data_IF_343353388739
#
_entry.id   IF_343353388739
#
_cell.length_a   1.000
_cell.length_b   1.000
_cell.length_c   1.000
_cell.angle_alpha   90.00
_cell.angle_beta   90.00
_cell.angle_gamma   90.00
#
_symmetry.space_group_name_H-M   'P 1'
#
loop_
_entity.id
_entity.type
_entity.pdbx_description
1 polymer ?
#
# COMPACT_ATOMS: atom_id res chain seq x y z
N UNK A 1 18.75 -5.01 -16.00
CA UNK A 1 18.96 -3.68 -15.18
C UNK A 1 17.87 -3.09 -14.97
N UNK A 2 17.72 -2.40 -13.51
CA UNK A 2 16.99 -1.37 -13.32
C UNK A 2 17.34 -0.18 -13.83
N UNK A 3 16.30 0.31 -14.59
CA UNK A 3 16.17 1.60 -14.96
C UNK A 3 15.96 3.21 -14.17
N UNK A 4 16.65 3.81 -13.51
CA UNK A 4 15.77 4.84 -12.34
C UNK A 4 14.83 5.85 -13.48
N UNK A 5 13.65 6.56 -13.50
CA UNK A 5 14.08 7.74 -14.12
C UNK A 5 12.02 8.29 -13.07
N UNK A 6 12.08 9.62 -13.57
CA UNK A 6 11.13 10.20 -12.66
C UNK A 6 9.43 9.59 -13.01
N UNK A 7 9.34 9.39 -11.65
CA UNK A 7 7.88 8.78 -11.52
C UNK A 7 7.38 9.38 -10.92
N UNK A 8 6.06 9.37 -11.70
CA UNK A 8 4.71 10.68 -10.72
C UNK A 8 4.16 9.24 -10.48
N UNK A 9 3.73 9.50 -9.13
CA UNK A 9 3.01 8.56 -8.22
C UNK A 9 1.58 8.34 -7.95
N UNK A 10 1.14 9.82 -8.83
CA UNK A 10 -0.08 9.81 -8.57
C UNK A 10 -0.87 8.93 -9.72
N UNK A 11 -0.55 9.03 -11.03
CA UNK A 11 -0.90 8.02 -12.19
C UNK A 11 -0.78 6.83 -12.14
N UNK A 12 0.13 6.06 -11.42
CA UNK A 12 0.55 4.87 -10.96
C UNK A 12 -0.09 4.69 -9.36
N UNK A 13 -1.06 5.67 -8.87
CA UNK A 13 -1.62 5.08 -7.99
C UNK A 13 -3.08 4.31 -8.52
N UNK A 14 -3.31 5.63 -9.41
CA UNK A 14 -4.83 5.50 -10.13
C UNK A 14 -4.71 4.09 -11.36
N UNK A 15 -3.58 3.76 -11.70
CA UNK A 15 -3.63 2.68 -12.46
C UNK A 15 -3.31 1.39 -10.90
N UNK A 16 -2.96 1.24 -10.41
CA UNK A 16 -2.89 0.18 -9.11
C UNK A 16 -4.20 0.08 -9.21
N UNK A 17 -5.04 0.65 -8.65
CA UNK A 17 -6.50 1.14 -8.35
C UNK A 17 -7.46 0.87 -8.85
N UNK A 18 -7.25 1.02 -10.00
CA UNK A 18 -8.06 0.53 -11.56
C UNK A 18 -7.73 -1.35 -11.60
N UNK A 19 -6.49 -1.43 -11.32
CA UNK A 19 -6.33 -2.73 -12.01
C UNK A 19 -6.79 -3.94 -10.79
N UNK A 20 -7.02 -3.14 -9.58
CA UNK A 20 -7.69 -3.97 -8.73
C UNK A 20 -9.30 -3.50 -8.42
N UNK A 21 -9.89 -2.68 -9.18
CA UNK A 21 -11.16 -2.50 -9.41
C UNK A 21 -12.22 -3.81 -8.98
N UNK A 22 -11.49 -4.51 -10.19
CA UNK A 22 -13.00 -6.07 -9.86
C UNK A 22 -12.79 -6.55 -9.04
N UNK A 23 -11.49 -7.13 -7.93
CA UNK A 23 -11.59 -7.31 -7.00
C UNK A 23 -12.30 -6.48 -5.83
N UNK A 24 -11.60 -5.14 -5.69
CA UNK A 24 -12.73 -4.52 -4.53
C UNK A 24 -14.77 -4.69 -5.05
N UNK A 25 -14.65 -4.81 -6.25
CA UNK A 25 -15.79 -5.07 -6.55
C UNK A 25 -16.64 -6.01 -5.79
N UNK A 26 -15.88 -6.87 -5.70
CA UNK A 26 -16.22 -8.56 -5.60
C UNK A 26 -16.44 -8.62 -3.89
N UNK A 27 -15.77 -7.81 -3.72
CA UNK A 27 -15.84 -7.88 -1.38
C UNK A 27 -16.25 -6.74 -1.58
N UNK A 28 -17.30 -6.10 -2.06
CA UNK A 28 -17.83 -4.70 -2.22
C UNK A 28 -17.35 -3.78 -1.45
N UNK A 29 -16.32 -3.50 -1.86
CA UNK A 29 -15.13 -2.24 -1.36
C UNK A 29 -15.15 -1.53 -2.32
N UNK A 30 -14.95 0.19 -1.88
CA UNK A 30 -14.77 0.95 -2.88
C UNK A 30 -13.44 1.60 -2.18
N UNK A 31 -12.29 1.87 -3.90
CA UNK A 31 -11.73 2.32 -3.44
C UNK A 31 -11.38 3.50 -4.39
N UNK A 32 -10.84 4.64 -4.02
CA UNK A 32 -10.64 5.93 -4.64
C UNK A 32 -9.55 6.54 -3.97
N UNK A 33 -8.60 7.30 -5.15
CA UNK A 33 -7.35 7.62 -5.31
C UNK A 33 -7.64 8.72 -5.57
N UNK A 34 -7.07 9.79 -4.76
CA UNK A 34 -7.20 11.71 -4.52
C UNK A 34 -5.48 11.77 -4.17
N UNK A 35 -5.05 13.14 -4.56
CA UNK A 35 -4.39 14.04 -4.43
C UNK A 35 -3.43 14.53 -5.42
N UNK A 36 -2.20 14.95 -5.66
CA UNK A 36 -1.67 15.29 -6.54
C UNK A 36 -0.36 14.81 -7.18
N UNK A 37 0.06 15.25 -8.33
CA UNK A 37 1.45 14.79 -8.68
C UNK A 37 2.29 14.75 -7.78
N UNK A 38 3.37 14.02 -7.45
CA UNK A 38 4.28 13.37 -6.89
C UNK A 38 5.64 12.64 -7.49
N UNK A 39 6.26 13.38 -8.26
CA UNK A 39 7.20 12.74 -8.67
C UNK A 39 8.52 12.31 -8.08
N UNK A 40 9.19 10.84 -8.39
CA UNK A 40 10.06 10.12 -7.51
C UNK A 40 11.01 9.84 -8.36
N UNK A 41 12.33 9.96 -8.24
CA UNK A 41 13.52 8.93 -9.05
C UNK A 41 13.17 7.88 -8.23
N UNK A 42 13.09 6.82 -9.39
CA UNK A 42 12.83 5.41 -9.10
C UNK A 42 12.70 4.29 -9.88
N UNK A 43 12.39 3.30 -9.71
CA UNK A 43 12.34 2.25 -10.71
C UNK A 43 10.74 2.02 -10.56
N UNK A 44 10.10 2.21 -11.99
CA UNK A 44 8.35 2.41 -12.26
C UNK A 44 7.55 1.43 -11.49
N UNK A 45 8.50 0.13 -11.85
CA UNK A 45 7.90 -1.23 -11.89
C UNK A 45 7.83 -1.32 -10.36
N UNK A 46 8.70 -0.88 -9.74
CA UNK A 46 9.12 -1.46 -8.16
C UNK A 46 8.35 -0.27 -7.28
N UNK A 47 7.72 0.88 -7.90
CA UNK A 47 7.07 1.64 -7.21
C UNK A 47 5.46 1.83 -7.34
N UNK A 48 5.09 0.89 -8.49
CA UNK A 48 3.52 0.49 -8.83
C UNK A 48 3.60 -0.84 -7.91
N UNK A 49 4.35 -2.00 -8.07
CA UNK A 49 3.89 -2.93 -7.01
C UNK A 49 3.94 -2.43 -5.56
N UNK A 50 4.80 -1.37 -5.58
CA UNK A 50 4.50 -0.80 -3.65
C UNK A 50 3.27 -0.54 -3.88
N UNK A 51 2.61 0.31 -4.52
CA UNK A 51 1.14 1.17 -4.73
C UNK A 51 -0.11 -0.25 -4.90
N UNK A 52 0.49 -1.47 -5.66
CA UNK A 52 -0.76 -2.37 -6.12
C UNK A 52 -0.68 -3.11 -4.32
N UNK A 53 0.51 -3.49 -4.10
CA UNK A 53 0.22 -4.52 -2.64
C UNK A 53 -0.74 -3.64 -1.58
N UNK A 54 -0.46 -2.49 -1.48
CA UNK A 54 -0.93 -1.85 -0.17
C UNK A 54 -2.20 -1.74 -0.60
N UNK A 55 -2.69 -1.47 -1.98
CA UNK A 55 -4.17 -1.53 -2.14
C UNK A 55 -4.30 -2.42 -2.32
N UNK A 56 -3.85 -3.79 -2.48
CA UNK A 56 -4.43 -5.09 -2.45
C UNK A 56 -4.52 -5.62 -1.31
N UNK A 57 -3.90 -5.46 -0.10
CA UNK A 57 -4.09 -5.04 1.36
C UNK A 57 -5.16 -4.96 1.62
N UNK A 58 -4.95 -3.54 1.20
CA UNK A 58 -6.29 -2.80 2.05
C UNK A 58 -7.39 -3.52 1.61
N UNK A 59 -7.86 -3.93 0.21
CA UNK A 59 -9.12 -4.97 0.15
C UNK A 59 -8.86 -5.98 0.62
N UNK A 60 -8.13 -6.76 1.06
CA UNK A 60 -8.12 -8.14 1.23
C UNK A 60 -8.63 -8.01 2.53
N UNK A 61 -8.03 -7.15 3.65
CA UNK A 61 -8.61 -7.58 5.13
C UNK A 61 -9.60 -6.13 5.34
N UNK A 62 -10.15 -5.65 4.40
CA UNK A 62 -11.47 -4.78 4.18
C UNK A 62 -12.57 -5.90 4.89
N UNK A 63 -13.37 -5.10 5.46
CA UNK A 63 -15.02 -5.71 5.68
C UNK A 63 -15.86 -5.22 4.28
N UNK A 64 -16.97 -5.86 4.45
CA UNK A 64 -18.23 -5.82 3.24
C UNK A 64 -18.53 -3.86 3.59
N UNK A 65 -18.42 -3.63 2.46
CA UNK A 65 -19.26 -2.57 2.43
C UNK A 65 -18.13 -1.11 2.74
N UNK A 66 -16.83 -1.56 2.97
CA UNK A 66 -15.97 -0.67 3.60
C UNK A 66 -15.27 -0.31 2.41
N UNK A 67 -14.03 1.00 2.44
CA UNK A 67 -13.44 1.31 1.72
C UNK A 67 -12.05 1.29 1.76
N UNK A 68 -11.09 1.92 0.61
CA UNK A 68 -9.74 1.99 0.83
C UNK A 68 -9.41 3.90 0.28
N UNK A 69 -8.98 4.66 1.12
CA UNK A 69 -8.75 5.76 0.53
C UNK A 69 -6.84 5.99 0.09
N UNK A 70 -6.84 6.23 -1.05
CA UNK A 70 -5.19 6.27 -1.46
C UNK A 70 -5.38 7.89 -1.78
N UNK A 71 -4.15 8.04 -1.26
CA UNK A 71 -3.70 9.56 -1.26
C UNK A 71 -2.49 9.70 -2.06
N UNK A 72 -2.26 10.71 -2.65
CA UNK A 72 -0.86 10.85 -2.91
C UNK A 72 -0.60 12.69 -2.85
N UNK A 73 0.95 12.57 -2.66
CA UNK A 73 1.13 13.74 -2.47
C UNK A 73 3.08 14.47 -2.07
N UNK A 74 2.93 15.58 -1.90
CA UNK A 74 4.39 16.06 -1.37
C UNK A 74 4.30 16.81 -0.47
N UNK A 75 5.18 16.51 0.43
CA UNK A 75 5.21 17.41 1.86
C UNK A 75 6.64 17.40 2.44
N UNK A 76 7.34 18.92 2.63
CA UNK A 76 8.63 18.37 3.24
C UNK A 76 9.63 17.93 2.32
N UNK A 77 9.73 18.05 1.12
CA UNK A 77 10.44 17.54 0.27
C UNK A 77 10.74 16.14 -0.28
N UNK A 78 9.48 15.82 0.62
CA UNK A 78 9.03 14.12 0.14
C UNK A 78 7.88 14.09 -0.60
N UNK A 79 7.78 13.05 -1.43
CA UNK A 79 6.50 12.22 -1.94
C UNK A 79 5.76 11.25 -1.11
N UNK A 80 4.52 11.55 -0.90
CA UNK A 80 3.84 10.59 -0.05
C UNK A 80 3.06 9.75 -1.01
N UNK A 81 2.85 8.66 -0.26
CA UNK A 81 1.88 7.98 -0.92
C UNK A 81 1.17 6.65 0.21
N UNK A 82 0.07 7.24 0.53
CA UNK A 82 -0.62 7.35 1.90
C UNK A 82 -2.01 6.28 0.97
N UNK A 83 -2.22 4.39 2.11
CA UNK A 83 -3.61 3.65 1.44
C UNK A 83 -3.82 3.89 3.03
N UNK A 84 -5.15 3.79 2.96
CA UNK A 84 -6.27 3.65 4.30
C UNK A 84 -7.46 2.92 3.95
N UNK A 85 -7.28 1.95 4.93
CA UNK A 85 -8.50 0.98 4.58
C UNK A 85 -9.69 1.44 6.14
N UNK A 86 -10.76 0.78 5.99
CA UNK A 86 -11.72 1.05 6.98
C UNK A 86 -11.74 -0.63 8.02
N UNK A 87 -11.05 -1.52 7.65
CA UNK A 87 -11.39 -3.18 7.33
C UNK A 87 -10.81 -3.51 9.18
N UNK A 88 -10.45 -4.74 8.90
CA UNK A 88 -10.42 -5.07 10.84
C UNK A 88 -9.45 -4.91 11.33
N UNK A 89 -8.31 -4.25 10.84
CA UNK A 89 -7.32 -3.70 11.53
C UNK A 89 -6.30 -4.51 11.94
N UNK A 90 -4.97 -3.99 12.97
CA UNK A 90 -3.93 -5.48 13.27
C UNK A 90 -3.98 -4.97 14.29
N UNK A 91 -3.79 -6.16 15.37
CA UNK A 91 -3.41 -6.13 16.48
C UNK A 91 -2.08 -5.82 17.08
N UNK A 92 -1.94 -4.82 17.90
CA UNK A 92 -0.35 -3.92 18.55
C UNK A 92 0.40 -5.11 18.23
N UNK A 93 0.27 -6.51 18.72
CA UNK A 93 1.49 -7.76 19.26
C UNK A 93 1.87 -8.27 17.78
N UNK A 94 1.05 -7.71 16.46
CA UNK A 94 1.50 -8.15 15.39
C UNK A 94 2.19 -6.63 14.33
N UNK A 95 2.34 -5.57 14.77
CA UNK A 95 2.11 -4.43 13.59
C UNK A 95 3.18 -4.47 13.52
N UNK A 96 4.44 -4.76 14.66
CA UNK A 96 5.79 -4.36 14.41
C UNK A 96 6.57 -5.97 13.57
N UNK A 97 5.60 -6.76 12.78
CA UNK A 97 6.10 -8.18 12.09
C UNK A 97 5.12 -8.13 10.82
N UNK A 98 4.16 -7.27 10.23
CA UNK A 98 3.76 -7.71 9.33
C UNK A 98 4.18 -7.83 8.48
N UNK A 99 5.60 -6.87 8.22
CA UNK A 99 6.50 -6.56 7.02
C UNK A 99 7.40 -7.86 6.94
N UNK A 100 7.66 -8.92 7.60
CA UNK A 100 8.50 -9.83 8.08
C UNK A 100 8.10 -10.73 6.57
N UNK A 101 9.03 -11.44 5.98
CA UNK A 101 8.23 -12.38 5.22
C UNK A 101 7.77 -13.48 5.61
N UNK A 102 6.76 -13.98 4.80
CA UNK A 102 5.72 -15.11 5.24
C UNK A 102 5.18 -14.77 6.47
N UNK A 103 5.42 -13.77 7.08
CA UNK A 103 4.42 -13.50 8.62
C UNK A 103 2.88 -12.96 8.06
N UNK A 104 1.66 -14.05 8.97
CA UNK A 104 0.45 -13.76 8.92
C UNK A 104 -0.15 -13.44 10.11
N UNK A 105 -0.91 -12.84 10.35
CA UNK A 105 -1.71 -12.24 11.57
C UNK A 105 -2.58 -13.40 11.65
N UNK A 106 -3.23 -14.19 10.67
CA UNK A 106 -4.18 -15.00 11.04
C UNK A 106 -3.92 -16.36 9.71
N UNK A 107 -3.66 -17.02 9.95
CA UNK A 107 -2.71 -18.08 9.28
C UNK A 107 -4.25 -18.96 8.69
N UNK A 108 -5.22 -19.00 9.05
CA UNK A 108 -6.39 -19.57 8.55
C UNK A 108 -6.93 -18.31 7.28
N UNK A 109 -7.21 -17.60 7.45
CA UNK A 109 -7.57 -16.96 6.36
C UNK A 109 -6.38 -16.73 5.27
N UNK A 110 -5.34 -17.29 4.93
CA UNK A 110 -4.57 -17.08 4.21
C UNK A 110 -4.91 -17.51 2.95
N UNK A 111 -5.73 -19.02 2.77
CA UNK A 111 -6.00 -19.45 1.53
C UNK A 111 -6.89 -19.15 1.10
N UNK A 112 -7.98 -18.93 2.12
CA UNK A 112 -9.19 -17.79 1.41
C UNK A 112 -8.79 -16.48 1.00
N UNK A 113 -7.91 -15.46 1.46
CA UNK A 113 -7.37 -14.27 0.68
C UNK A 113 -6.33 -14.34 -0.47
N UNK A 114 -5.57 -15.61 -0.65
CA UNK A 114 -4.63 -15.60 -1.50
C UNK A 114 -3.25 -15.66 -1.31
N UNK A 115 -3.33 -14.75 -0.17
CA UNK A 115 -1.94 -14.09 0.32
C UNK A 115 -0.43 -14.90 0.73
N UNK A 116 0.41 -14.66 0.31
CA UNK A 116 1.70 -15.37 0.52
C UNK A 116 2.27 -15.12 1.33
N UNK A 117 1.89 -13.96 2.40
CA UNK A 117 2.84 -12.97 3.24
C UNK A 117 4.15 -12.27 2.81
N UNK A 118 3.75 -12.14 1.34
CA UNK A 118 5.33 -11.74 0.61
C UNK A 118 4.77 -10.18 -0.10
N UNK A 119 3.49 -9.79 -0.34
CA UNK A 119 3.25 -8.75 -0.73
C UNK A 119 3.97 -7.18 -0.12
N UNK A 120 3.72 -7.71 1.94
CA UNK A 120 4.42 -6.62 2.51
C UNK A 120 5.63 -6.56 2.72
N UNK A 121 6.55 -7.76 3.06
CA UNK A 121 7.88 -7.72 2.81
C UNK A 121 8.39 -7.12 1.55
N UNK A 122 7.97 -7.53 0.59
CA UNK A 122 7.90 -6.35 -0.84
C UNK A 122 7.99 -5.10 -0.54
N UNK A 123 7.38 -4.54 0.05
CA UNK A 123 6.98 -3.28 0.04
C UNK A 123 8.39 -2.53 1.18
N UNK A 124 8.71 -3.22 2.06
CA UNK A 124 9.33 -2.64 2.95
C UNK A 124 10.71 -2.68 1.87
N UNK A 125 10.99 -3.60 1.32
CA UNK A 125 12.58 -4.03 0.18
C UNK A 125 12.54 -2.80 -0.38
N UNK A 126 11.92 -2.43 -1.13
CA UNK A 126 11.00 -1.61 -2.68
C UNK A 126 11.41 0.08 -2.03
N UNK A 127 10.95 0.29 -0.70
CA UNK A 127 10.77 1.40 -0.21
C UNK A 127 12.10 1.65 0.24
N UNK A 128 12.65 1.07 0.86
CA UNK A 128 14.10 0.50 1.78
C UNK A 128 15.19 0.93 0.45
N UNK A 129 14.76 0.19 -1.06
CA UNK A 129 15.71 0.70 -2.24
C UNK A 129 15.53 2.33 -2.74
N UNK A 130 14.56 2.61 -2.56
CA UNK A 130 14.16 3.90 -2.54
C UNK A 130 14.63 5.17 -1.91
N UNK A 131 15.20 5.06 -0.49
CA UNK A 131 15.26 5.26 0.36
C UNK A 131 14.15 6.26 0.76
N UNK A 132 13.24 4.98 1.16
CA UNK A 132 11.84 5.66 1.31
C UNK A 132 11.17 5.40 2.79
N UNK A 133 10.89 5.48 3.52
CA UNK A 133 10.25 5.05 4.77
C UNK A 133 8.91 4.88 4.86
N UNK A 134 8.22 3.89 5.69
CA UNK A 134 7.40 3.29 5.99
C UNK A 134 6.50 3.91 7.43
N UNK A 135 5.46 4.09 7.05
CA UNK A 135 5.15 4.75 8.79
C UNK A 135 3.66 3.89 9.01
N UNK A 136 2.63 3.27 9.92
CA UNK A 136 1.74 2.26 9.88
C UNK A 136 1.22 2.67 11.08
N UNK A 137 -0.02 2.79 10.49
CA UNK A 137 -1.66 3.33 12.22
C UNK A 137 -2.38 2.04 11.75
N UNK A 138 -2.73 1.29 12.65
CA UNK A 138 -3.78 0.49 12.76
C UNK A 138 -4.52 0.40 13.85
N UNK A 139 -5.70 -0.11 14.24
CA UNK A 139 -6.18 -0.12 15.47
C UNK A 139 -7.53 -0.95 14.74
N UNK A 140 -7.34 -2.40 15.48
CA UNK A 140 -8.56 -2.88 15.38
C UNK A 140 -9.82 -2.73 15.05
N UNK A 141 -10.53 -2.84 14.73
CA UNK A 141 -12.07 -2.75 14.82
C UNK A 141 -11.91 -1.63 13.64
N UNK A 142 -11.37 -0.82 13.67
CA UNK A 142 -11.13 0.44 12.59
C UNK A 142 -10.72 0.50 11.47
N UNK A 143 -9.69 -0.25 11.19
CA UNK A 143 -8.58 -0.16 10.19
C UNK A 143 -7.43 0.02 10.27
N UNK A 144 -6.48 0.41 9.10
CA UNK A 144 -5.02 0.20 8.40
C UNK A 144 -4.91 1.65 7.75
N UNK A 145 -3.89 2.18 8.47
CA UNK A 145 -3.47 3.30 7.59
C UNK A 145 -1.88 2.79 7.43
N UNK A 146 -1.32 2.95 6.16
CA UNK A 146 0.27 2.89 5.44
C UNK A 146 0.49 3.58 4.94
N UNK A 147 1.59 4.65 5.51
CA UNK A 147 2.11 5.78 4.57
C UNK A 147 3.63 5.83 4.06
N UNK A 148 3.36 5.59 2.88
CA UNK A 148 5.00 5.18 2.36
C UNK A 148 5.88 6.90 2.09
N UNK A 149 7.14 7.04 2.25
CA UNK A 149 7.39 8.64 1.79
C UNK A 149 8.83 8.37 1.10
N UNK A 150 8.90 8.81 0.20
CA UNK A 150 10.09 9.02 -0.69
C UNK A 150 10.71 10.35 -0.47
N UNK A 151 11.99 10.34 -0.76
CA UNK A 151 12.69 11.60 -0.60
C UNK A 151 12.70 12.60 -1.98
N UNK A 152 12.41 13.13 -2.92
CA UNK A 152 11.99 14.27 -3.97
C UNK A 152 13.29 14.90 -4.06
N UNK A 153 13.96 14.20 -5.30
CA UNK A 153 15.30 14.94 -5.63
C UNK A 153 15.01 16.21 -6.48
N UNK A 154 16.03 17.26 -6.42
CA UNK A 154 15.90 18.74 -6.78
C UNK A 154 16.25 19.27 -8.17
#
# INVERSE_FOLDING_TARGET
>A
MLFRSTVDLLPLAQEAAENLRAAAEAKNVSIIVSGENAPVIGVRRLLYEIAYNLCDNAIKYNTDGGSVDVRVGAEGGSACLTVRDTGIGIPPEHQSRIFERFYRVDKSHSKASGGTGLGLSFVKHAVAYHHGTIALKSEVGKGTEIAVRFPQEK
#
